data_IF_194115899986
#
_entry.id   IF_194115899986
#
_cell.length_a   1.000
_cell.length_b   1.000
_cell.length_c   1.000
_cell.angle_alpha   90.00
_cell.angle_beta   90.00
_cell.angle_gamma   90.00
#
_symmetry.space_group_name_H-M   'P 1'
#
loop_
_entity.id
_entity.type
_entity.pdbx_description
1 polymer ?
#
# COMPACT_ATOMS: atom_id res chain seq x y z
N UNK A 1 19.40 7.42 -20.17
CA UNK A 1 20.48 7.51 -19.06
C UNK A 1 20.42 8.93 -18.69
N UNK A 2 20.35 9.86 -17.30
CA UNK A 2 20.51 10.78 -16.98
C UNK A 2 21.78 11.58 -16.68
N UNK A 3 22.97 10.47 -16.15
CA UNK A 3 23.98 11.15 -15.74
C UNK A 3 24.45 11.86 -14.62
N UNK A 4 23.85 10.81 -13.79
CA UNK A 4 23.56 12.03 -12.31
C UNK A 4 24.66 11.01 -11.47
N UNK A 5 25.38 11.55 -10.44
CA UNK A 5 26.10 10.97 -9.95
C UNK A 5 25.15 10.39 -8.49
N UNK A 6 25.11 8.78 -9.13
CA UNK A 6 24.94 7.70 -8.28
C UNK A 6 25.36 7.99 -6.35
N UNK A 7 26.61 7.57 -6.06
CA UNK A 7 27.10 7.96 -5.06
C UNK A 7 26.40 9.10 -4.33
N UNK A 8 26.38 9.91 -4.36
CA UNK A 8 25.95 11.27 -3.91
C UNK A 8 24.34 11.05 -3.45
N UNK A 9 24.04 10.80 -4.61
CA UNK A 9 22.71 10.46 -4.21
C UNK A 9 21.41 9.28 -3.11
N UNK A 10 22.97 8.06 -3.22
CA UNK A 10 22.32 7.26 -2.35
C UNK A 10 22.46 7.76 -0.59
N UNK A 11 24.09 8.92 -0.49
CA UNK A 11 24.11 9.30 0.78
C UNK A 11 22.90 10.92 1.29
N UNK A 12 22.25 11.07 0.41
CA UNK A 12 21.30 12.40 0.12
C UNK A 12 20.21 11.33 0.39
N UNK A 13 19.95 10.54 -0.24
CA UNK A 13 18.74 9.89 0.31
C UNK A 13 18.69 9.04 1.84
N UNK A 14 19.65 8.39 1.94
CA UNK A 14 19.89 7.29 2.85
C UNK A 14 19.89 8.80 4.18
N UNK A 15 20.40 10.11 4.11
CA UNK A 15 20.42 11.15 4.92
C UNK A 15 18.79 11.30 5.18
N UNK A 16 18.08 11.67 4.48
CA UNK A 16 16.93 12.13 4.42
C UNK A 16 15.42 10.92 4.91
N UNK A 17 16.08 9.43 5.06
CA UNK A 17 15.48 8.59 5.22
C UNK A 17 15.42 8.07 6.76
N UNK A 18 17.17 8.73 7.29
CA UNK A 18 16.95 8.07 8.72
C UNK A 18 16.29 8.03 9.69
N UNK A 19 15.17 9.05 9.77
CA UNK A 19 14.50 9.17 10.71
C UNK A 19 13.18 8.47 10.49
N UNK A 20 13.13 7.65 9.27
CA UNK A 20 11.60 7.00 9.07
C UNK A 20 12.22 5.71 9.18
N UNK A 21 11.26 5.12 9.40
CA UNK A 21 11.71 3.34 10.25
C UNK A 21 12.31 2.83 8.32
N UNK A 22 12.61 1.57 8.91
CA UNK A 22 13.36 0.81 7.87
C UNK A 22 12.07 -0.22 7.34
N UNK A 23 12.27 0.28 5.65
CA UNK A 23 11.25 -1.57 5.50
C UNK A 23 9.88 -0.66 4.69
N UNK A 24 10.26 0.78 4.97
CA UNK A 24 8.89 1.62 4.58
C UNK A 24 9.00 2.14 2.73
N UNK A 25 7.92 1.33 1.85
CA UNK A 25 8.37 1.70 0.39
C UNK A 25 8.01 3.61 0.49
N UNK A 26 9.11 4.31 0.22
CA UNK A 26 8.78 5.78 0.00
C UNK A 26 8.75 5.89 -1.51
N UNK A 27 7.74 6.55 -2.04
CA UNK A 27 8.28 7.26 -3.43
C UNK A 27 9.18 8.47 -3.26
N UNK A 28 10.14 8.21 -4.48
CA UNK A 28 11.51 9.46 -4.05
C UNK A 28 10.81 10.24 -5.73
N UNK A 29 10.47 11.51 -5.52
CA UNK A 29 10.47 12.74 -6.86
C UNK A 29 11.82 12.95 -7.30
N UNK A 30 12.70 12.53 -8.45
CA UNK A 30 14.10 13.38 -8.84
C UNK A 30 13.82 13.98 -10.13
N UNK A 31 13.95 15.32 -9.21
CA UNK A 31 13.86 16.38 -10.80
C UNK A 31 15.54 16.99 -10.92
N UNK A 32 15.79 16.64 -11.97
CA UNK A 32 16.91 17.06 -12.85
C UNK A 32 17.52 17.92 -13.84
N UNK A 33 17.96 19.25 -13.74
CA UNK A 33 18.12 20.18 -13.96
C UNK A 33 19.50 20.49 -14.75
N UNK A 34 19.22 20.62 -16.14
CA UNK A 34 20.89 21.33 -16.47
C UNK A 34 21.46 22.44 -16.13
N UNK A 35 22.83 22.53 -15.46
CA UNK A 35 23.78 21.13 -15.77
C UNK A 35 23.92 20.36 -14.53
N UNK A 36 22.85 19.36 -14.64
CA UNK A 36 23.10 17.67 -13.86
C UNK A 36 23.11 18.39 -12.82
N UNK A 37 22.21 19.33 -12.08
CA UNK A 37 21.50 19.27 -10.55
C UNK A 37 20.72 18.59 -10.72
N UNK A 38 21.00 17.94 -9.45
CA UNK A 38 19.69 16.86 -8.58
C UNK A 38 18.77 17.70 -7.75
N UNK A 39 17.34 17.59 -7.74
CA UNK A 39 16.51 18.19 -6.13
C UNK A 39 15.66 16.84 -5.75
N UNK A 40 16.25 15.92 -4.95
CA UNK A 40 15.16 14.83 -4.41
C UNK A 40 14.16 15.32 -3.37
N UNK A 41 12.72 15.48 -3.63
CA UNK A 41 11.71 15.56 -3.18
C UNK A 41 11.14 14.13 -2.30
N UNK A 42 10.92 14.11 -1.14
CA UNK A 42 10.43 12.87 -0.48
C UNK A 42 8.51 12.65 -0.39
N UNK A 43 8.16 11.48 -1.22
CA UNK A 43 6.44 11.95 -1.00
C UNK A 43 6.35 10.94 0.21
N UNK A 44 5.41 10.96 0.71
CA UNK A 44 4.99 10.15 2.28
C UNK A 44 4.95 9.17 1.47
N UNK A 45 4.37 7.96 2.79
CA UNK A 45 4.72 6.47 1.56
C UNK A 45 3.36 6.72 1.06
N UNK A 46 3.05 5.22 0.08
CA UNK A 46 2.09 4.68 -0.89
C UNK A 46 0.56 4.97 0.35
N UNK A 47 -0.52 5.02 -0.14
CA UNK A 47 -1.32 4.55 0.12
C UNK A 47 -2.01 3.36 0.30
N UNK A 48 -1.04 2.25 -0.56
CA UNK A 48 -1.24 1.00 -0.72
C UNK A 48 -0.64 0.34 0.47
N UNK A 49 0.90 0.66 0.92
CA UNK A 49 1.60 0.38 2.22
C UNK A 49 0.94 0.81 3.48
N UNK A 50 0.47 1.88 3.08
CA UNK A 50 -0.49 2.43 4.72
C UNK A 50 -1.71 1.75 4.85
N UNK A 51 -2.46 1.26 3.93
CA UNK A 51 -3.69 0.81 4.05
C UNK A 51 -3.32 -1.25 4.42
N UNK A 52 -2.58 -1.42 3.57
CA UNK A 52 -1.91 -2.82 4.11
C UNK A 52 -1.33 -2.99 5.47
N UNK A 53 -0.61 -2.20 5.62
CA UNK A 53 0.14 -2.19 7.26
C UNK A 53 -1.47 -1.77 8.45
N UNK A 54 -2.30 -1.13 8.03
CA UNK A 54 -2.80 -0.97 8.98
C UNK A 54 -4.17 -1.96 8.91
N UNK A 55 -4.40 -2.71 7.74
CA UNK A 55 -5.22 -3.72 7.78
C UNK A 55 -4.66 -4.90 8.02
N UNK A 56 -3.40 -5.26 9.07
CA UNK A 56 -2.73 -6.39 9.30
C UNK A 56 -2.25 -7.63 8.35
N UNK A 57 -1.96 -6.71 6.81
CA UNK A 57 -2.34 -7.66 5.55
C UNK A 57 -0.97 -7.33 5.15
N UNK A 58 -0.34 -8.65 4.27
CA UNK A 58 0.59 -8.73 4.05
C UNK A 58 1.10 -8.26 2.27
N UNK A 59 -0.24 -8.71 1.66
CA UNK A 59 -0.26 -8.68 0.29
C UNK A 59 -1.87 -8.41 -0.16
N UNK A 60 -2.17 -7.26 -1.24
CA UNK A 60 -3.92 -6.86 -1.72
C UNK A 60 -4.18 -8.62 -2.29
N UNK A 61 -5.31 -7.83 -1.97
CA UNK A 61 -6.31 -9.41 -2.87
C UNK A 61 -6.06 -9.77 -4.63
N UNK A 62 -5.65 -11.08 -4.62
CA UNK A 62 -5.47 -11.44 -6.11
C UNK A 62 -6.54 -10.80 -6.71
N UNK A 63 -7.55 -11.14 -6.46
CA UNK A 63 -9.11 -11.44 -7.34
C UNK A 63 -10.02 -10.02 -6.97
N UNK A 64 -9.84 -8.89 -6.90
CA UNK A 64 -10.16 -7.59 -6.63
C UNK A 64 -11.75 -7.60 -6.24
N UNK A 65 -12.31 -7.34 -5.52
CA UNK A 65 -14.32 -7.89 -5.84
C UNK A 65 -14.69 -9.79 -5.77
N UNK A 66 -13.97 -10.36 -5.70
CA UNK A 66 -13.95 -11.90 -5.37
C UNK A 66 -13.73 -12.29 -4.03
N UNK A 67 -12.19 -11.40 -3.89
CA UNK A 67 -11.88 -12.30 -2.26
C UNK A 67 -11.68 -10.36 -1.30
N UNK A 68 -12.29 -10.35 -0.34
CA UNK A 68 -12.36 -9.25 0.79
C UNK A 68 -10.52 -9.47 1.01
N UNK A 69 -9.46 -9.15 0.77
CA UNK A 69 -8.25 -9.14 1.48
C UNK A 69 -8.22 -8.81 2.77
N UNK A 70 -8.83 -7.63 3.43
CA UNK A 70 -8.83 -7.32 4.56
C UNK A 70 -9.84 -5.96 4.69
N UNK A 71 -9.78 -5.45 6.88
CA UNK A 71 -11.15 -4.89 7.22
C UNK A 71 -10.70 -3.78 7.67
N UNK A 72 -10.65 -2.57 6.67
CA UNK A 72 -10.65 -1.28 8.18
C UNK A 72 -11.68 -0.16 7.81
N UNK A 73 -11.37 0.60 9.54
CA UNK A 73 -12.49 1.14 9.98
C UNK A 73 -12.15 2.74 9.25
N UNK A 74 -13.05 3.28 9.40
CA UNK A 74 -13.20 4.51 9.10
C UNK A 74 -12.60 5.82 9.73
N UNK A 75 -11.95 5.48 11.22
CA UNK A 75 -10.71 6.26 11.76
C UNK A 75 -9.74 6.07 11.10
N UNK A 76 -9.30 4.70 10.67
CA UNK A 76 -7.89 4.30 10.23
C UNK A 76 -7.72 4.96 8.73
N UNK A 77 -8.90 4.98 7.95
CA UNK A 77 -8.42 6.14 6.64
C UNK A 77 -8.49 7.49 7.14
N UNK A 78 -9.21 8.19 8.11
CA UNK A 78 -8.61 9.67 8.76
C UNK A 78 -7.13 9.71 8.98
N UNK A 79 -6.99 8.60 9.34
CA UNK A 79 -5.46 9.09 10.19
C UNK A 79 -4.67 8.77 8.54
N UNK A 80 -4.93 7.90 8.07
CA UNK A 80 -3.86 7.81 6.83
C UNK A 80 -4.28 9.44 5.72
N UNK A 81 -5.25 9.52 5.61
CA UNK A 81 -5.45 11.12 5.18
C UNK A 81 -5.16 12.17 5.28
N UNK A 82 -4.81 12.18 6.96
CA UNK A 82 -3.89 13.58 7.55
C UNK A 82 -2.89 13.07 7.47
N UNK A 83 -2.06 11.74 7.26
CA UNK A 83 -0.51 11.73 6.82
C UNK A 83 -0.41 12.20 5.70
N UNK A 84 -1.62 11.38 5.07
CA UNK A 84 -1.48 12.02 3.63
C UNK A 84 -1.45 13.19 2.61
N UNK A 85 -2.53 14.26 3.35
CA UNK A 85 -2.95 15.63 2.99
C UNK A 85 -1.29 16.39 2.82
N UNK A 86 -0.23 16.06 3.63
CA UNK A 86 0.84 16.51 3.22
C UNK A 86 1.81 16.70 2.11
N UNK A 87 1.66 15.15 0.96
CA UNK A 87 1.84 15.12 -0.22
C UNK A 87 1.54 16.49 -1.28
N UNK A 88 2.47 16.80 -1.61
CA UNK A 88 2.87 17.86 -3.07
C UNK A 88 1.49 17.24 -4.05
N UNK A 89 1.26 16.01 -4.18
CA UNK A 89 0.04 15.49 -5.18
C UNK A 89 -1.39 16.20 -4.67
N UNK A 90 -1.44 16.29 -3.29
CA UNK A 90 -2.69 16.83 -3.01
C UNK A 90 -2.64 17.93 -2.36
N UNK A 91 -1.67 18.52 -2.47
CA UNK A 91 -1.40 20.14 -2.16
C UNK A 91 -1.42 20.82 -3.07
N UNK A 92 -0.79 20.42 -3.99
CA UNK A 92 -1.39 21.36 -5.35
C UNK A 92 -2.61 21.20 -5.71
N UNK A 93 -3.39 20.16 -5.66
CA UNK A 93 -4.97 20.19 -6.04
C UNK A 93 -5.93 20.89 -5.16
N UNK A 94 -5.46 21.42 -4.05
CA UNK A 94 -6.00 22.27 -2.87
C UNK A 94 -7.42 21.44 -2.61
N UNK A 95 -6.98 19.89 -2.38
CA UNK A 95 -8.11 18.79 -1.96
C UNK A 95 -8.69 19.65 -0.25
N UNK A 96 -9.91 19.07 -0.15
CA UNK A 96 -10.38 18.98 1.41
C UNK A 96 -9.85 17.61 2.25
N UNK A 97 -9.74 17.47 3.22
CA UNK A 97 -9.47 15.95 4.22
C UNK A 97 -10.23 15.48 3.67
N UNK A 98 -11.90 15.47 3.10
CA UNK A 98 -12.34 14.53 2.90
C UNK A 98 -12.51 13.96 1.46
N UNK A 99 -11.85 14.99 0.58
CA UNK A 99 -11.72 14.67 -0.52
C UNK A 99 -10.50 13.34 -0.73
N UNK A 100 -9.63 13.50 -0.22
CA UNK A 100 -8.33 12.96 0.43
C UNK A 100 -8.57 11.73 0.89
N UNK A 101 -9.72 11.48 2.26
CA UNK A 101 -10.59 10.23 2.12
C UNK A 101 -11.34 9.19 1.33
N UNK A 102 -11.71 10.25 0.45
CA UNK A 102 -12.43 9.46 -0.93
C UNK A 102 -11.72 9.04 -1.39
N UNK A 103 -10.49 9.27 -1.92
CA UNK A 103 -9.20 8.84 -2.70
C UNK A 103 -9.03 7.80 -2.01
N UNK A 104 -8.65 7.38 -0.72
CA UNK A 104 -8.04 6.59 0.06
C UNK A 104 -8.97 5.23 -0.34
N UNK A 105 -10.86 5.49 0.10
CA UNK A 105 -11.19 4.71 0.47
C UNK A 105 -11.39 3.76 -1.36
N UNK A 106 -11.37 4.60 -2.25
CA UNK A 106 -11.21 4.04 -3.43
C UNK A 106 -10.01 3.46 -3.62
N UNK A 107 -8.71 3.98 -3.04
CA UNK A 107 -7.70 2.35 -3.24
C UNK A 107 -7.88 1.43 -2.65
N UNK A 108 -8.48 2.13 -0.83
CA UNK A 108 -8.69 0.70 -0.14
C UNK A 108 -9.69 -0.43 -1.05
N UNK A 109 -10.89 0.15 -2.24
CA UNK A 109 -11.41 -0.73 -2.90
C UNK A 109 -11.30 -1.57 -4.11
N UNK A 110 -10.12 -0.90 -4.27
CA UNK A 110 -8.93 -1.75 -5.69
C UNK A 110 -7.93 -2.51 -5.25
N UNK A 111 -7.66 -2.29 -3.60
CA UNK A 111 -6.98 -3.54 -3.05
C UNK A 111 -7.86 -4.52 -2.43
N UNK A 112 -8.86 -4.35 -2.38
CA UNK A 112 -9.68 -5.70 -1.78
C UNK A 112 -10.21 -5.46 -0.81
N UNK A 113 -10.00 -4.72 0.41
CA UNK A 113 -10.21 -3.81 1.25
C UNK A 113 -11.45 -2.84 1.69
N UNK A 114 -12.51 -4.21 2.35
CA UNK A 114 -13.36 -3.51 3.09
C UNK A 114 -13.88 -2.56 4.26
N UNK A 115 -14.00 -1.40 4.15
CA UNK A 115 -14.39 -0.12 4.82
C UNK A 115 -15.71 -0.49 5.66
N UNK A 116 -14.91 -0.52 7.22
CA UNK A 116 -16.04 -0.63 7.43
C UNK A 116 -16.57 0.65 8.73
N UNK A 117 -17.49 0.60 9.40
CA UNK A 117 -17.76 2.34 10.18
C UNK A 117 -17.39 1.40 11.75
N UNK A 118 -18.09 0.53 12.11
CA UNK A 118 -17.09 -0.20 13.41
C UNK A 118 -16.70 -1.61 13.15
N UNK A 119 -15.76 -2.03 13.89
CA UNK A 119 -15.33 -3.03 13.93
C UNK A 119 -14.94 -4.03 15.14
N UNK A 120 -15.60 -4.56 15.87
CA UNK A 120 -15.69 -5.47 16.73
C UNK A 120 -14.48 -6.58 16.88
N UNK A 121 -14.04 -6.81 17.60
CA UNK A 121 -12.80 -7.61 17.49
C UNK A 121 -13.12 -9.27 17.35
N UNK A 122 -14.60 -9.40 17.89
CA UNK A 122 -15.41 -10.86 17.43
C UNK A 122 -15.47 -10.79 15.55
N UNK A 123 -15.89 -10.24 15.41
CA UNK A 123 -15.97 -9.76 13.96
C UNK A 123 -14.80 -10.16 12.91
N UNK A 124 -13.75 -9.11 13.63
CA UNK A 124 -13.02 -9.64 12.41
C UNK A 124 -11.48 -11.45 13.10
N UNK A 125 -12.05 -11.43 13.98
CA UNK A 125 -11.58 -13.01 14.39
C UNK A 125 -12.19 -14.07 13.51
N UNK A 126 -13.29 -13.94 13.16
CA UNK A 126 -13.93 -14.98 12.39
C UNK A 126 -14.12 -14.44 11.04
N UNK A 127 -13.41 -13.54 10.66
CA UNK A 127 -12.97 -13.01 9.08
C UNK A 127 -11.23 -13.71 8.82
N UNK A 128 -10.47 -13.70 9.91
CA UNK A 128 -9.50 -14.24 9.79
C UNK A 128 -9.40 -15.71 9.60
N UNK A 129 -10.20 -16.46 10.42
CA UNK A 129 -10.69 -17.97 10.27
C UNK A 129 -11.06 -18.11 8.94
N UNK A 130 -12.38 -17.36 8.33
CA UNK A 130 -12.61 -17.73 7.24
C UNK A 130 -11.57 -17.05 6.03
N UNK A 131 -10.44 -16.71 6.18
CA UNK A 131 -9.69 -16.44 5.29
C UNK A 131 -8.61 -17.15 5.24
N UNK A 132 -8.29 -17.66 6.52
CA UNK A 132 -7.09 -18.56 6.68
C UNK A 132 -7.67 -20.35 6.02
N UNK A 133 -9.17 -20.40 5.85
CA UNK A 133 -9.70 -21.62 5.48
C UNK A 133 -9.86 -21.49 4.24
N UNK A 134 -10.35 -20.24 3.50
CA UNK A 134 -10.01 -20.09 1.99
C UNK A 134 -8.77 -20.22 1.70
N UNK A 135 -7.65 -19.65 1.93
CA UNK A 135 -6.50 -19.68 1.55
C UNK A 135 -5.95 -21.13 1.48
N UNK A 136 -6.31 -22.01 2.55
CA UNK A 136 -6.26 -23.66 2.80
C UNK A 136 -6.57 -23.76 1.80
N UNK A 137 -8.38 -23.95 0.98
CA UNK A 137 -8.99 -24.56 -0.32
C UNK A 137 -8.09 -24.13 -1.06
N UNK A 138 -7.46 -22.95 -1.67
CA UNK A 138 -6.81 -22.42 -2.59
C UNK A 138 -5.59 -22.85 -2.75
N UNK A 139 -4.88 -23.22 -2.22
CA UNK A 139 -4.00 -23.89 -1.80
C UNK A 139 -3.75 -25.53 -2.40
N UNK A 140 -4.43 -25.80 -1.56
CA UNK A 140 -4.89 -27.13 -2.24
C UNK A 140 -5.28 -27.28 -3.32
N UNK A 141 -6.24 -26.66 -3.76
CA UNK A 141 -6.35 -26.58 -5.54
C UNK A 141 -5.28 -26.22 -6.80
N UNK A 142 -4.28 -25.17 -5.94
CA UNK A 142 -3.17 -24.74 -6.53
C UNK A 142 -2.40 -26.21 -7.13
N UNK A 143 -2.28 -26.83 -5.69
CA UNK A 143 -1.63 -28.05 -5.54
C UNK A 143 -2.09 -29.22 -6.49
N UNK A 144 -3.18 -29.47 -6.37
CA UNK A 144 -3.89 -30.29 -7.41
C UNK A 144 -3.80 -30.03 -9.21
N UNK A 145 -3.50 -28.44 -9.21
CA UNK A 145 -4.12 -27.85 -10.53
C UNK A 145 -1.98 -28.30 -10.93
N UNK A 146 -0.94 -27.77 -9.97
CA UNK A 146 0.19 -28.46 -10.33
C UNK A 146 0.61 -29.65 -10.54
N UNK A 147 -0.13 -30.59 -9.86
CA UNK A 147 0.00 -31.87 -9.84
C UNK A 147 -0.33 -32.78 -11.26
N UNK A 148 -1.86 -32.29 -11.94
CA UNK A 148 -2.41 -32.25 -12.97
C UNK A 148 -1.52 -31.60 -14.35
N UNK A 149 -0.56 -30.95 -14.10
CA UNK A 149 0.10 -30.37 -14.78
C UNK A 149 1.44 -30.87 -15.30
N UNK A 150 1.61 -31.37 -13.93
CA UNK A 150 2.90 -32.56 -14.33
C UNK A 150 2.88 -34.40 -14.74
N UNK A 151 1.44 -34.95 -15.06
CA UNK A 151 1.29 -35.85 -15.59
C UNK A 151 0.68 -35.58 -16.87
N UNK A 152 0.57 -34.61 -17.19
CA UNK A 152 0.98 -33.97 -18.99
C UNK A 152 2.25 -33.60 -19.75
N UNK A 153 3.23 -34.04 -19.38
CA UNK A 153 4.58 -33.73 -19.39
C UNK A 153 5.27 -34.90 -19.80
#
# INVERSE_FOLDING_TARGET
>A
QRGIPIGQFCKDFNEKTKEIKEGIPLPIKIYVKPPKIYTLKSTPPTSCYLLVNRGGMGEGACRTRHEVAGMVTVKHIYEIAQVKIKDESFTIRNMSLEDVAKSIIGSARSLGIKVVKDLTAEDYGNFLQEQEEKRKVEAEALAAEAAGLVKKK
#
